data_IF_830101256379
#
_entry.id   IF_830101256379
#
_cell.length_a   1.000
_cell.length_b   1.000
_cell.length_c   1.000
_cell.angle_alpha   90.00
_cell.angle_beta   90.00
_cell.angle_gamma   90.00
#
_symmetry.space_group_name_H-M   'P 1'
#
loop_
_entity.id
_entity.type
_entity.pdbx_description
1 polymer ?
#
# COMPACT_ATOMS: atom_id res chain seq x y z
N UNK A 1 -59.40 33.77 31.67
CA UNK A 1 -59.93 34.87 32.70
C UNK A 1 -60.78 36.28 31.88
N UNK A 2 -61.59 36.15 32.62
CA UNK A 2 -62.65 37.54 31.92
C UNK A 2 -62.10 39.09 32.46
N UNK A 3 -62.61 40.20 31.33
CA UNK A 3 -62.09 41.66 31.47
C UNK A 3 -62.22 41.93 33.09
N UNK A 4 -63.36 41.53 33.89
CA UNK A 4 -63.68 42.00 35.24
C UNK A 4 -62.96 40.94 36.16
N UNK A 5 -62.35 39.90 36.05
CA UNK A 5 -61.23 39.66 37.09
C UNK A 5 -59.79 39.75 37.06
N UNK A 6 -59.45 40.67 35.89
CA UNK A 6 -57.90 41.18 35.86
C UNK A 6 -57.90 42.18 37.00
N UNK A 7 -56.62 42.20 37.00
CA UNK A 7 -55.78 42.79 38.56
C UNK A 7 -55.38 44.37 37.54
N UNK A 8 -55.33 45.22 38.24
CA UNK A 8 -54.87 46.36 37.98
C UNK A 8 -53.44 46.59 37.02
N UNK A 9 -52.38 45.66 37.46
CA UNK A 9 -51.23 45.19 36.63
C UNK A 9 -51.57 44.49 35.37
N UNK A 10 -52.40 43.69 35.42
CA UNK A 10 -52.41 42.92 34.36
C UNK A 10 -53.56 43.48 33.10
N UNK A 11 -54.16 44.49 33.35
CA UNK A 11 -54.79 45.31 33.17
C UNK A 11 -54.02 46.26 32.19
N UNK A 12 -52.96 46.83 32.88
CA UNK A 12 -51.52 47.89 32.09
C UNK A 12 -51.13 47.00 31.08
N UNK A 13 -50.64 45.99 31.48
CA UNK A 13 -50.04 45.40 30.88
C UNK A 13 -50.82 44.68 29.41
N UNK A 14 -51.94 44.32 29.32
CA UNK A 14 -52.73 44.20 28.27
C UNK A 14 -52.90 45.87 27.40
N UNK A 15 -53.13 46.37 28.11
CA UNK A 15 -53.33 47.69 27.30
C UNK A 15 -51.89 48.22 26.23
N UNK A 16 -50.68 48.11 27.39
CA UNK A 16 -49.49 48.16 26.85
C UNK A 16 -48.82 47.28 25.47
N UNK A 17 -49.35 45.86 26.09
CA UNK A 17 -49.30 45.19 24.92
C UNK A 17 -50.16 45.48 23.97
N UNK A 18 -51.33 46.33 23.76
CA UNK A 18 -52.00 46.95 22.24
C UNK A 18 -51.41 47.93 21.85
N UNK A 19 -50.47 48.51 22.83
CA UNK A 19 -49.91 50.09 22.35
C UNK A 19 -50.88 51.22 22.87
N UNK A 20 -51.79 50.94 23.83
CA UNK A 20 -52.36 51.92 24.28
C UNK A 20 -52.15 52.63 25.73
N UNK A 21 -52.40 53.97 25.77
CA UNK A 21 -52.37 54.21 27.35
C UNK A 21 -52.84 53.26 28.39
N UNK A 22 -51.96 52.98 29.35
CA UNK A 22 -52.66 52.25 30.64
C UNK A 22 -52.05 53.08 31.79
N UNK A 23 -52.67 54.37 31.55
CA UNK A 23 -52.86 55.15 33.10
C UNK A 23 -53.97 55.29 33.71
N UNK A 24 -54.09 55.10 34.69
CA UNK A 24 -55.58 55.42 35.42
C UNK A 24 -56.20 54.09 36.18
N UNK A 25 -57.07 54.30 36.96
CA UNK A 25 -57.55 53.74 37.92
C UNK A 25 -58.21 52.13 37.21
N UNK A 26 -58.70 51.79 37.85
CA UNK A 26 -59.04 49.95 37.88
C UNK A 26 -60.17 49.98 36.51
N UNK A 27 -61.62 50.95 36.91
CA UNK A 27 -61.91 51.09 36.33
C UNK A 27 -61.88 52.39 34.49
N UNK A 28 -61.37 52.63 34.73
CA UNK A 28 -60.56 53.36 33.69
C UNK A 28 -60.01 52.85 32.32
N UNK A 29 -59.60 51.54 33.27
CA UNK A 29 -58.17 50.76 32.38
C UNK A 29 -59.25 49.75 31.53
N UNK A 30 -59.88 49.30 32.48
CA UNK A 30 -60.92 48.72 32.07
C UNK A 30 -62.28 48.57 31.11
N UNK A 31 -62.32 50.35 31.02
CA UNK A 31 -63.48 50.80 29.92
C UNK A 31 -62.51 50.91 28.69
N UNK A 32 -61.35 51.48 28.61
CA UNK A 32 -60.12 51.82 28.06
C UNK A 32 -59.86 50.11 27.39
N UNK A 33 -59.97 49.34 27.93
CA UNK A 33 -59.27 47.65 27.52
C UNK A 33 -60.67 47.13 26.90
N UNK A 34 -62.21 47.63 27.06
CA UNK A 34 -63.19 47.07 26.75
C UNK A 34 -63.18 47.74 25.09
N UNK A 35 -62.75 48.87 25.03
CA UNK A 35 -63.37 49.92 23.75
C UNK A 35 -62.13 48.88 22.87
N UNK A 36 -61.46 49.00 23.40
CA UNK A 36 -60.30 48.02 22.54
C UNK A 36 -60.61 46.63 21.75
N UNK A 37 -61.02 46.31 22.79
CA UNK A 37 -61.36 44.62 22.65
C UNK A 37 -63.12 45.05 21.28
N UNK A 38 -63.40 46.01 21.30
CA UNK A 38 -64.83 45.94 20.93
C UNK A 38 -64.74 46.24 19.45
N UNK A 39 -63.59 47.48 19.81
CA UNK A 39 -62.83 47.57 18.26
C UNK A 39 -61.88 46.85 17.25
N UNK A 40 -61.90 45.97 18.11
CA UNK A 40 -61.34 45.05 17.35
C UNK A 40 -61.91 43.94 16.96
N UNK A 41 -63.15 43.64 16.98
CA UNK A 41 -64.46 42.68 16.74
C UNK A 41 -64.54 41.48 17.95
N UNK A 42 -63.86 41.81 18.85
CA UNK A 42 -63.81 40.83 20.38
C UNK A 42 -64.92 41.24 21.08
N UNK A 43 -66.09 40.11 21.54
CA UNK A 43 -66.95 40.69 22.44
C UNK A 43 -65.80 40.66 24.14
N UNK A 44 -65.96 41.78 24.65
CA UNK A 44 -65.68 41.97 26.12
C UNK A 44 -65.84 41.33 27.21
N UNK A 45 -67.11 40.60 27.22
CA UNK A 45 -68.06 39.76 28.10
C UNK A 45 -67.33 38.62 27.93
N UNK A 46 -67.58 38.21 26.72
CA UNK A 46 -66.66 36.81 26.87
C UNK A 46 -65.32 36.62 26.26
N UNK A 47 -65.01 37.72 26.30
CA UNK A 47 -63.17 37.22 26.00
C UNK A 47 -62.66 36.62 27.15
N UNK A 48 -61.62 35.76 26.87
CA UNK A 48 -60.76 35.14 27.72
C UNK A 48 -59.75 35.63 27.41
N UNK A 49 -58.79 36.22 28.40
CA UNK A 49 -57.26 36.55 28.82
C UNK A 49 -56.41 35.35 29.18
N UNK A 50 -55.41 34.70 28.91
CA UNK A 50 -54.88 33.93 29.13
C UNK A 50 -54.25 34.61 30.31
N UNK A 51 -54.14 33.14 31.56
CA UNK A 51 -53.31 33.72 32.43
C UNK A 51 -52.02 33.53 32.29
N UNK A 52 -51.16 34.16 32.97
CA UNK A 52 -49.46 33.50 32.89
C UNK A 52 -49.24 32.39 33.04
N UNK A 53 -50.08 31.71 34.00
CA UNK A 53 -50.09 30.41 34.20
C UNK A 53 -50.37 29.34 33.29
N UNK A 54 -51.56 29.43 32.24
CA UNK A 54 -51.71 28.86 31.14
C UNK A 54 -50.82 29.55 29.97
N UNK A 55 -50.43 30.31 30.20
CA UNK A 55 -49.11 31.09 28.81
C UNK A 55 -47.87 29.93 29.28
N UNK A 56 -47.82 29.40 30.80
CA UNK A 56 -46.29 28.43 31.53
C UNK A 56 -46.77 27.61 30.93
N UNK A 57 -47.77 26.72 31.07
CA UNK A 57 -48.43 25.58 30.65
C UNK A 57 -48.31 25.08 29.47
N UNK A 58 -48.45 25.83 29.03
CA UNK A 58 -48.75 25.33 27.28
C UNK A 58 -47.35 25.34 26.71
N UNK A 59 -46.32 26.55 27.18
CA UNK A 59 -44.81 26.13 26.72
C UNK A 59 -44.46 25.00 27.63
N UNK A 60 -44.95 24.84 28.44
CA UNK A 60 -44.13 23.47 28.65
C UNK A 60 -44.25 22.15 28.39
N UNK A 61 -45.55 21.90 28.03
CA UNK A 61 -46.38 20.87 26.88
C UNK A 61 -45.45 21.05 25.73
N UNK A 62 -45.08 22.05 24.91
CA UNK A 62 -44.69 22.12 23.91
C UNK A 62 -43.18 21.54 24.27
N UNK A 63 -42.12 22.22 25.10
CA UNK A 63 -40.69 21.82 25.66
C UNK A 63 -41.24 20.32 25.72
N UNK A 64 -42.21 19.95 26.70
CA UNK A 64 -41.81 18.20 26.85
C UNK A 64 -42.37 17.18 25.70
N UNK A 65 -43.19 18.15 24.83
CA UNK A 65 -43.26 17.02 23.48
C UNK A 65 -42.19 17.34 22.37
N UNK A 66 -41.80 18.42 22.44
CA UNK A 66 -39.99 18.43 21.73
C UNK A 66 -38.72 17.68 22.11
N UNK A 67 -38.89 17.24 24.06
CA UNK A 67 -37.87 16.38 24.81
C UNK A 67 -38.18 15.13 24.20
N UNK A 68 -39.55 14.52 24.24
CA UNK A 68 -39.71 13.28 24.20
C UNK A 68 -39.36 12.75 22.39
N UNK A 69 -40.14 13.99 21.38
CA UNK A 69 -39.53 13.50 20.07
C UNK A 69 -37.93 13.47 19.75
N UNK A 70 -37.50 14.09 20.50
CA UNK A 70 -35.97 14.23 20.52
C UNK A 70 -35.36 12.72 21.53
N UNK A 71 -35.72 12.38 22.03
CA UNK A 71 -35.48 11.02 22.96
C UNK A 71 -35.71 9.97 21.80
N UNK A 72 -37.14 10.36 21.36
CA UNK A 72 -37.17 9.03 20.43
C UNK A 72 -36.24 9.06 19.50
N UNK A 73 -35.70 10.34 18.50
CA UNK A 73 -35.00 10.36 17.33
C UNK A 73 -33.71 9.75 17.72
N UNK A 74 -33.17 9.76 18.58
CA UNK A 74 -32.34 9.69 19.33
C UNK A 74 -31.86 8.55 19.76
N UNK A 75 -32.82 7.72 20.11
CA UNK A 75 -33.05 6.10 20.12
C UNK A 75 -32.59 5.34 18.93
N UNK A 76 -33.88 6.00 18.03
CA UNK A 76 -33.52 5.25 16.72
C UNK A 76 -32.18 5.80 16.16
N UNK A 77 -31.26 6.53 16.10
CA UNK A 77 -30.62 6.67 15.74
C UNK A 77 -29.47 5.64 16.60
N UNK A 78 -29.20 5.40 18.09
CA UNK A 78 -28.86 4.48 18.87
C UNK A 78 -29.18 2.76 18.15
N UNK A 79 -30.02 2.71 18.17
CA UNK A 79 -30.88 1.28 17.75
C UNK A 79 -30.06 1.07 16.35
N UNK A 80 -29.82 1.94 15.54
CA UNK A 80 -29.55 2.13 14.19
C UNK A 80 -27.92 1.58 14.25
N UNK A 81 -27.30 2.27 14.87
CA UNK A 81 -25.75 2.53 15.26
C UNK A 81 -25.54 1.31 15.93
N UNK A 82 -26.18 0.54 17.15
CA UNK A 82 -25.92 -0.75 17.48
C UNK A 82 -26.18 -1.73 16.45
N UNK A 83 -27.19 -1.86 15.21
CA UNK A 83 -26.78 -2.69 14.47
C UNK A 83 -25.85 -2.87 13.19
N UNK A 84 -25.54 -1.60 12.99
CA UNK A 84 -24.47 -1.54 12.19
C UNK A 84 -22.98 -2.11 12.80
N UNK A 85 -22.77 -1.74 14.21
CA UNK A 85 -21.97 -1.86 14.93
C UNK A 85 -21.67 -3.53 14.42
N UNK A 86 -23.08 -4.71 15.11
CA UNK A 86 -23.50 -5.66 14.93
C UNK A 86 -23.11 -6.05 13.64
N UNK A 87 -23.57 -5.97 12.56
CA UNK A 87 -22.87 -6.12 11.32
C UNK A 87 -22.02 -6.13 10.83
N UNK A 88 -21.05 -5.25 11.35
CA UNK A 88 -18.80 -4.59 10.97
C UNK A 88 -19.13 -6.01 12.06
N UNK A 89 -19.55 -6.18 13.10
CA UNK A 89 -18.53 -7.21 13.81
C UNK A 89 -18.22 -8.57 13.38
N UNK A 90 -19.61 -9.12 13.26
CA UNK A 90 -19.55 -10.14 11.91
C UNK A 90 -19.08 -10.44 10.80
N UNK A 91 -19.06 -9.15 9.91
CA UNK A 91 -17.88 -9.14 8.76
C UNK A 91 -16.54 -9.71 9.51
N UNK A 92 -15.97 -8.64 10.82
CA UNK A 92 -14.91 -8.93 11.09
C UNK A 92 -14.57 -10.09 11.26
N UNK A 93 -15.36 -10.96 11.98
CA UNK A 93 -14.82 -12.54 12.39
C UNK A 93 -14.82 -13.01 11.03
N UNK A 94 -15.77 -13.10 10.13
CA UNK A 94 -15.49 -13.95 9.11
C UNK A 94 -14.16 -13.62 8.53
N UNK A 95 -14.38 -12.33 8.18
CA UNK A 95 -12.72 -12.06 7.66
C UNK A 95 -11.18 -12.72 8.55
N UNK A 96 -11.41 -12.61 10.04
CA UNK A 96 -10.43 -13.40 10.18
C UNK A 96 -10.28 -14.70 10.21
N UNK A 97 -12.13 -15.64 10.03
CA UNK A 97 -11.79 -16.91 10.16
C UNK A 97 -11.29 -17.06 8.47
N UNK A 98 -11.49 -16.22 7.74
CA UNK A 98 -11.09 -17.14 6.06
C UNK A 98 -9.78 -16.49 6.12
N UNK A 99 -8.85 -15.51 6.61
CA UNK A 99 -7.87 -15.18 6.80
C UNK A 99 -7.23 -16.04 7.70
N UNK A 100 -7.30 -17.17 8.59
CA UNK A 100 -6.79 -17.78 9.16
C UNK A 100 -6.44 -19.17 8.41
N UNK A 101 -7.77 -19.75 7.48
CA UNK A 101 -7.73 -20.66 6.74
C UNK A 101 -6.77 -20.75 5.53
N UNK A 102 -7.37 -19.45 5.07
CA UNK A 102 -5.82 -19.30 3.79
C UNK A 102 -4.51 -19.66 4.36
N UNK A 103 -4.08 -18.91 6.00
CA UNK A 103 -2.69 -19.11 6.55
C UNK A 103 -2.24 -20.36 6.93
N UNK A 104 -3.09 -20.92 6.87
CA UNK A 104 -2.70 -22.81 7.11
C UNK A 104 -2.78 -23.06 5.91
N UNK A 105 -3.85 -23.28 4.70
CA UNK A 105 -3.30 -23.42 3.63
C UNK A 105 -1.96 -23.34 3.10
N UNK A 106 -1.69 -22.01 2.93
CA UNK A 106 -0.38 -21.64 2.49
C UNK A 106 0.70 -22.29 3.67
N UNK A 107 0.98 -22.41 4.65
CA UNK A 107 1.23 -23.27 5.95
C UNK A 107 1.82 -24.58 4.78
N UNK A 108 0.55 -25.18 4.60
CA UNK A 108 0.81 -26.65 4.44
C UNK A 108 1.20 -26.50 3.35
N UNK A 109 1.06 -25.88 2.31
CA UNK A 109 2.10 -25.45 0.70
C UNK A 109 3.54 -25.26 0.78
N UNK A 110 3.78 -24.84 2.08
CA UNK A 110 5.54 -24.39 2.17
C UNK A 110 6.06 -25.22 2.57
N UNK A 111 5.08 -26.47 3.85
CA UNK A 111 5.92 -27.83 4.30
C UNK A 111 5.82 -29.12 3.02
N UNK A 112 5.10 -28.50 2.12
CA UNK A 112 4.99 -29.69 1.23
C UNK A 112 6.08 -29.68 -0.03
N UNK A 113 5.99 -28.33 -0.24
CA UNK A 113 7.28 -27.75 -1.31
C UNK A 113 8.78 -28.23 -0.49
N UNK A 114 8.93 -27.80 0.44
CA UNK A 114 10.09 -27.99 1.42
C UNK A 114 10.29 -29.28 1.48
N UNK A 115 9.03 -30.16 1.53
CA UNK A 115 9.32 -31.79 1.87
C UNK A 115 9.97 -32.18 0.40
N UNK A 116 9.50 -31.48 -0.96
CA UNK A 116 9.66 -32.22 -1.95
C UNK A 116 11.22 -31.54 -2.47
N UNK A 117 11.51 -30.29 -2.33
CA UNK A 117 12.64 -30.14 -2.97
C UNK A 117 13.50 -30.57 -2.14
N UNK A 118 13.81 -31.16 -0.54
CA UNK A 118 14.74 -31.89 -0.18
C UNK A 118 14.93 -32.88 -0.55
N UNK A 119 13.96 -33.88 -0.73
CA UNK A 119 13.74 -35.22 -1.65
C UNK A 119 14.50 -34.96 -3.03
N UNK A 120 14.19 -34.26 -3.70
CA UNK A 120 14.98 -33.47 -5.26
C UNK A 120 16.80 -33.28 -5.06
N UNK A 121 16.91 -32.57 -3.79
CA UNK A 121 18.28 -32.41 -3.54
C UNK A 121 18.85 -33.63 -3.24
N UNK A 122 18.33 -34.22 -2.36
CA UNK A 122 18.88 -35.68 -2.08
C UNK A 122 19.05 -36.57 -3.18
N UNK A 123 17.99 -36.44 -3.96
CA UNK A 123 17.75 -37.26 -5.46
C UNK A 123 19.80 -36.73 -6.42
N UNK A 124 19.48 -35.66 -6.59
CA UNK A 124 20.75 -34.55 -7.30
C UNK A 124 21.87 -34.96 -6.53
N UNK A 125 21.83 -34.61 -5.30
CA UNK A 125 23.11 -35.24 -4.64
C UNK A 125 24.06 -36.73 -5.16
N UNK A 126 22.97 -37.94 -4.74
CA UNK A 126 23.43 -38.71 -5.14
C UNK A 126 24.01 -39.52 -6.71
N UNK A 127 22.75 -38.41 -7.64
CA UNK A 127 23.58 -38.97 -9.03
C UNK A 127 24.57 -37.80 -9.50
N UNK A 128 24.95 -37.07 -8.73
CA UNK A 128 26.42 -36.36 -8.47
C UNK A 128 27.36 -37.39 -8.38
N UNK A 129 27.32 -37.78 -6.85
CA UNK A 129 28.33 -38.96 -6.19
C UNK A 129 28.53 -40.01 -6.96
N UNK A 130 27.65 -40.67 -7.91
CA UNK A 130 27.62 -41.58 -9.36
C UNK A 130 28.35 -40.84 -9.89
N UNK A 131 28.14 -39.72 -10.86
CA UNK A 131 28.53 -38.96 -11.92
C UNK A 131 30.48 -38.89 -11.19
N UNK A 132 30.79 -38.57 -9.95
CA UNK A 132 32.09 -38.40 -9.78
C UNK A 132 32.53 -39.74 -9.35
N UNK A 133 32.16 -40.47 -8.93
CA UNK A 133 32.88 -41.98 -9.36
C UNK A 133 33.26 -42.57 -10.75
N UNK A 134 32.34 -42.30 -11.19
CA UNK A 134 32.25 -42.56 -13.11
C UNK A 134 33.48 -41.35 -13.70
N UNK A 135 33.64 -40.30 -13.29
CA UNK A 135 34.86 -39.04 -13.19
C UNK A 135 36.40 -39.97 -13.04
N UNK A 136 36.11 -40.42 -11.96
CA UNK A 136 37.24 -41.30 -11.08
C UNK A 136 37.59 -42.16 -11.83
N UNK A 137 36.77 -43.46 -11.53
CA UNK A 137 37.10 -44.34 -12.59
C UNK A 137 37.67 -43.89 -13.92
N UNK A 138 37.05 -43.01 -14.57
CA UNK A 138 37.60 -42.99 -16.39
C UNK A 138 38.66 -42.11 -15.87
N UNK A 139 39.58 -41.35 -14.85
CA UNK A 139 40.78 -41.07 -14.78
C UNK A 139 41.65 -42.01 -14.71
N UNK A 140 40.95 -42.69 -13.77
CA UNK A 140 42.46 -43.61 -13.37
C UNK A 140 42.58 -44.21 -15.00
N UNK A 141 41.49 -45.06 -15.48
CA UNK A 141 41.98 -45.66 -16.76
C UNK A 141 42.47 -44.89 -17.76
N UNK A 142 42.12 -43.64 -17.84
CA UNK A 142 43.05 -42.87 -18.58
C UNK A 142 44.59 -42.89 -18.25
N UNK A 143 44.74 -42.37 -16.95
CA UNK A 143 46.38 -42.88 -16.37
C UNK A 143 47.33 -43.82 -16.47
N UNK A 144 45.99 -44.94 -16.79
CA UNK A 144 46.79 -46.68 -17.20
C UNK A 144 47.55 -46.81 -18.27
N UNK A 145 46.49 -45.99 -19.57
CA UNK A 145 46.79 -45.98 -20.59
C UNK A 145 48.01 -45.02 -21.07
N UNK A 146 48.02 -44.17 -20.28
CA UNK A 146 48.96 -42.82 -20.64
C UNK A 146 50.52 -43.76 -20.46
N UNK A 147 50.26 -44.37 -19.43
CA UNK A 147 51.48 -45.18 -18.98
C UNK A 147 52.06 -46.37 -19.68
N UNK A 148 51.41 -46.82 -19.85
CA UNK A 148 51.58 -48.17 -21.10
C UNK A 148 52.22 -47.46 -22.84
N UNK A 149 51.26 -46.16 -23.09
CA UNK A 149 52.14 -45.53 -24.26
C UNK A 149 53.44 -45.01 -24.45
N UNK A 150 53.52 -44.15 -22.80
CA UNK A 150 54.58 -43.71 -22.41
C UNK A 150 56.00 -44.92 -22.52
N UNK A 151 55.61 -45.92 -21.77
CA UNK A 151 56.58 -47.45 -21.88
C UNK A 151 56.89 -47.65 -23.49
N UNK A 152 55.95 -47.79 -24.41
CA UNK A 152 56.04 -48.15 -25.58
C UNK A 152 56.89 -46.73 -26.12
N UNK A 153 56.77 -45.93 -26.22
CA UNK A 153 57.58 -44.94 -26.64
C UNK A 153 59.34 -45.35 -25.80
N UNK A 154 59.38 -45.44 -24.74
CA UNK A 154 60.70 -45.20 -24.08
C UNK A 154 61.63 -46.77 -25.00
N UNK A 155 60.51 -47.81 -24.97
CA UNK A 155 61.49 -48.81 -25.50
C UNK A 155 61.78 -48.50 -27.29
N UNK A 156 61.12 -47.72 -28.14
CA UNK A 156 61.46 -47.04 -28.99
C UNK A 156 62.62 -45.99 -29.36
N UNK A 157 63.66 -46.25 -28.92
CA UNK A 157 64.96 -45.78 -29.08
C UNK A 157 65.19 -45.82 -30.56
N UNK A 158 64.57 -44.57 -31.27
CA UNK A 158 65.16 -43.38 -32.26
C UNK A 158 66.00 -42.51 -30.95
N UNK A 159 67.16 -42.87 -31.25
CA UNK A 159 68.57 -41.71 -30.95
C UNK A 159 68.34 -40.46 -31.53
N UNK A 160 67.95 -39.18 -30.86
CA UNK A 160 68.55 -38.02 -31.12
C UNK A 160 70.46 -37.63 -31.20
N UNK A 161 71.34 -37.72 -32.16
CA UNK A 161 72.56 -36.63 -31.93
C UNK A 161 72.48 -35.34 -31.55
N UNK A 162 72.82 -35.35 -30.04
CA UNK A 162 73.12 -33.79 -29.38
C UNK A 162 74.46 -33.55 -29.89
N UNK A 163 74.44 -32.23 -30.88
CA UNK A 163 75.66 -31.38 -31.20
C UNK A 163 75.50 -30.16 -31.17
N UNK A 164 75.85 -28.85 -29.93
CA UNK A 164 75.91 -27.98 -30.19
C UNK A 164 74.83 -26.60 -30.22
N UNK A 165 74.28 -25.68 -29.07
CA UNK A 165 75.47 -24.41 -29.25
C UNK A 165 74.69 -23.88 -27.85
N UNK A 166 75.53 -23.35 -27.41
CA UNK A 166 75.31 -22.22 -25.87
C UNK A 166 74.15 -21.39 -25.85
N UNK A 167 73.73 -20.93 -24.71
CA UNK A 167 74.36 -19.25 -23.77
C UNK A 167 73.15 -19.24 -23.32
N UNK A 168 73.61 -18.82 -21.56
CA UNK A 168 72.53 -18.07 -20.57
C UNK A 168 72.11 -16.99 -21.21
N UNK A 169 70.98 -16.24 -20.02
CA UNK A 169 70.50 -17.16 -19.10
C UNK A 169 69.13 -15.76 -19.45
N UNK A 170 67.80 -16.17 -18.51
CA UNK A 170 66.82 -15.32 -18.07
C UNK A 170 66.11 -14.87 -18.99
N UNK A 171 64.58 -15.17 -18.73
CA UNK A 171 63.83 -14.22 -18.19
C UNK A 171 62.48 -14.96 -17.88
N UNK A 172 61.70 -13.94 -16.83
CA UNK A 172 60.07 -14.47 -16.24
C UNK A 172 59.30 -14.24 -17.22
N UNK A 173 58.68 -15.00 -17.87
CA UNK A 173 57.43 -14.54 -18.51
C UNK A 173 56.18 -15.62 -18.28
N UNK A 174 55.48 -14.32 -17.97
CA UNK A 174 53.74 -14.61 -17.37
C UNK A 174 53.16 -15.77 -18.78
N UNK A 175 52.32 -16.93 -18.40
CA UNK A 175 51.48 -17.31 -19.64
C UNK A 175 50.22 -16.88 -20.03
N UNK A 176 50.28 -16.39 -21.26
CA UNK A 176 49.34 -15.88 -21.84
C UNK A 176 47.54 -16.25 -21.42
N UNK A 177 46.98 -15.67 -21.49
CA UNK A 177 45.24 -15.65 -21.55
C UNK A 177 44.48 -15.85 -23.16
N UNK A 178 44.27 -16.92 -23.62
CA UNK A 178 44.08 -16.94 -25.08
C UNK A 178 42.53 -16.33 -24.60
N UNK A 179 42.98 -15.49 -25.75
CA UNK A 179 42.26 -14.18 -26.30
C UNK A 179 41.78 -14.75 -27.50
N UNK A 180 40.76 -15.74 -28.31
CA UNK A 180 40.52 -16.03 -29.39
C UNK A 180 38.61 -16.56 -29.28
N UNK A 181 37.46 -15.78 -28.66
CA UNK A 181 36.53 -15.90 -28.99
C UNK A 181 36.05 -14.76 -28.83
N UNK A 182 35.49 -13.66 -30.34
CA UNK A 182 34.19 -13.09 -29.98
C UNK A 182 34.05 -12.30 -28.45
N UNK A 183 34.35 -10.92 -27.91
CA UNK A 183 33.92 -10.93 -26.82
C UNK A 183 32.97 -10.03 -27.26
N UNK A 184 31.83 -10.57 -27.22
CA UNK A 184 30.53 -9.62 -27.54
C UNK A 184 29.77 -9.36 -26.18
N UNK A 185 30.72 -8.28 -25.43
CA UNK A 185 29.96 -7.95 -24.27
C UNK A 185 28.65 -7.06 -24.51
N UNK A 186 27.61 -7.79 -24.28
CA UNK A 186 26.07 -7.29 -24.18
C UNK A 186 26.23 -6.11 -23.13
N UNK A 187 25.71 -4.85 -23.75
CA UNK A 187 25.54 -3.63 -23.07
C UNK A 187 24.18 -3.68 -21.97
N UNK A 188 24.29 -2.92 -21.03
CA UNK A 188 22.95 -3.12 -20.12
C UNK A 188 22.21 -2.03 -20.79
N UNK A 189 21.03 -1.87 -20.94
CA UNK A 189 20.55 -0.56 -21.14
C UNK A 189 20.09 0.39 -19.90
N UNK A 190 20.03 1.54 -19.94
CA UNK A 190 19.83 2.61 -18.81
C UNK A 190 18.60 2.21 -18.35
N UNK A 191 18.79 2.57 -16.89
CA UNK A 191 17.27 2.31 -15.84
C UNK A 191 17.08 3.63 -15.50
N UNK A 192 15.70 4.12 -15.69
CA UNK A 192 15.58 6.12 -15.31
C UNK A 192 14.51 5.77 -14.04
N UNK A 193 14.20 4.46 -13.76
CA UNK A 193 12.68 4.27 -13.24
C UNK A 193 11.56 4.32 -13.43
N UNK A 194 11.11 4.60 -15.04
CA UNK A 194 10.17 4.38 -15.29
C UNK A 194 9.16 2.97 -15.39
N UNK A 195 9.91 2.24 -16.29
CA UNK A 195 10.39 0.96 -17.12
C UNK A 195 10.26 0.02 -15.84
N UNK A 196 9.09 -1.15 -15.61
CA UNK A 196 9.02 -2.20 -14.53
C UNK A 196 10.39 -2.63 -13.88
N UNK A 197 10.58 -2.32 -13.22
CA UNK A 197 12.03 -3.00 -12.43
C UNK A 197 12.17 -4.58 -12.32
N UNK A 198 11.42 -5.54 -12.34
CA UNK A 198 11.66 -6.78 -12.71
C UNK A 198 11.86 -7.45 -13.79
N UNK A 199 11.16 -6.76 -14.97
CA UNK A 199 11.92 -6.83 -16.28
C UNK A 199 12.89 -6.61 -16.53
N UNK A 200 13.64 -5.35 -16.15
CA UNK A 200 15.13 -4.77 -16.26
C UNK A 200 15.84 -6.02 -15.31
N UNK A 201 15.24 -6.23 -14.01
CA UNK A 201 15.93 -7.07 -13.43
C UNK A 201 16.68 -8.49 -13.59
N UNK A 202 15.39 -8.55 -14.83
CA UNK A 202 15.65 -10.28 -15.68
C UNK A 202 16.88 -9.96 -16.86
N UNK A 203 16.32 -9.03 -17.55
CA UNK A 203 17.40 -8.43 -18.56
C UNK A 203 19.06 -8.04 -18.19
N UNK A 204 19.00 -7.47 -16.63
CA UNK A 204 20.17 -7.41 -15.99
C UNK A 204 21.01 -8.77 -16.08
N UNK A 205 20.21 -9.70 -15.24
CA UNK A 205 20.74 -11.05 -14.71
C UNK A 205 21.25 -11.78 -16.10
N UNK A 206 20.31 -11.62 -16.99
CA UNK A 206 20.82 -12.39 -18.59
C UNK A 206 21.90 -11.93 -18.84
N UNK A 207 22.23 -10.95 -18.79
CA UNK A 207 23.48 -10.14 -19.77
C UNK A 207 24.42 -10.23 -18.40
N UNK A 208 24.29 -10.45 -17.42
CA UNK A 208 25.32 -10.44 -16.08
C UNK A 208 25.93 -12.06 -16.32
N UNK A 209 24.63 -12.76 -16.05
CA UNK A 209 25.55 -14.40 -17.14
C UNK A 209 25.82 -14.68 -17.64
N UNK A 210 25.68 -13.77 -19.36
CA UNK A 210 26.08 -13.81 -20.35
C UNK A 210 27.49 -13.48 -20.59
N UNK A 211 28.14 -12.22 -19.84
CA UNK A 211 29.11 -11.34 -19.52
C UNK A 211 29.91 -12.24 -18.62
N UNK A 212 29.64 -13.45 -17.79
CA UNK A 212 30.03 -13.98 -16.70
C UNK A 212 30.69 -12.56 -15.46
N UNK A 213 29.94 -11.69 -15.74
CA UNK A 213 30.06 -10.83 -14.29
C UNK A 213 30.24 -11.35 -12.72
N UNK A 214 30.91 -10.68 -12.27
CA UNK A 214 31.79 -10.90 -10.68
C UNK A 214 30.80 -9.78 -10.01
N UNK A 215 29.81 -10.46 -8.81
CA UNK A 215 29.42 -9.13 -8.07
C UNK A 215 29.91 -7.87 -7.89
N UNK A 216 30.70 -7.60 -8.25
CA UNK A 216 32.03 -6.50 -7.65
C UNK A 216 31.44 -5.92 -9.41
N UNK A 217 31.43 -6.64 -10.57
CA UNK A 217 30.74 -6.21 -11.82
C UNK A 217 29.29 -5.71 -11.97
N UNK A 218 28.46 -6.37 -11.27
CA UNK A 218 27.16 -6.12 -11.26
C UNK A 218 26.97 -5.10 -10.64
N UNK A 219 27.60 -4.97 -9.51
CA UNK A 219 27.07 -3.30 -8.43
C UNK A 219 27.76 -2.16 -9.42
N UNK A 220 29.01 -2.46 -9.81
CA UNK A 220 29.70 -0.96 -10.95
C UNK A 220 28.94 -0.87 -12.32
N UNK A 221 27.97 -2.13 -12.94
CA UNK A 221 27.64 -1.69 -13.69
C UNK A 221 26.14 -1.66 -13.86
N UNK A 222 25.54 -1.98 -11.98
CA UNK A 222 24.33 -1.49 -12.28
C UNK A 222 24.25 -0.22 -11.83
N UNK A 223 25.23 0.08 -11.00
CA UNK A 223 25.19 1.99 -10.55
C UNK A 223 25.43 2.73 -11.87
N UNK A 224 26.16 2.09 -12.75
CA UNK A 224 26.54 2.84 -13.91
C UNK A 224 24.97 3.20 -15.64
N UNK A 225 24.55 1.93 -15.00
CA UNK A 225 23.24 2.31 -16.02
C UNK A 225 22.12 2.50 -15.37
N UNK A 226 21.97 3.12 -13.48
CA UNK A 226 21.41 4.08 -13.02
C UNK A 226 21.34 5.66 -13.52
N UNK A 227 20.02 6.12 -14.03
CA UNK A 227 19.53 7.27 -14.57
C UNK A 227 18.38 8.11 -13.90
N UNK A 228 18.21 9.29 -14.40
CA UNK A 228 17.47 9.77 -13.79
C UNK A 228 17.19 9.64 -12.14
N UNK A 229 15.44 9.38 -12.09
CA UNK A 229 14.86 9.29 -10.64
C UNK A 229 15.47 7.82 -9.79
N UNK A 230 15.83 6.91 -10.61
CA UNK A 230 16.46 5.77 -10.16
C UNK A 230 18.03 5.95 -9.61
N UNK A 231 18.71 6.92 -10.09
CA UNK A 231 19.98 7.35 -9.54
C UNK A 231 19.68 8.52 -7.77
N UNK A 232 18.51 8.54 -7.87
CA UNK A 232 18.25 9.10 -6.14
C UNK A 232 18.70 8.17 -4.95
N UNK A 233 18.55 7.08 -5.42
CA UNK A 233 18.85 5.62 -4.91
C UNK A 233 20.07 6.19 -3.95
N UNK A 234 21.16 6.56 -4.87
CA UNK A 234 22.25 6.74 -3.86
C UNK A 234 22.00 7.92 -3.11
N UNK A 235 21.21 8.97 -2.64
CA UNK A 235 21.16 9.55 -1.63
C UNK A 235 20.95 8.84 -0.23
N UNK A 236 20.28 7.96 -0.49
CA UNK A 236 19.60 6.77 0.63
C UNK A 236 21.23 5.94 0.78
N UNK A 237 21.69 5.41 0.17
CA UNK A 237 22.63 4.62 0.24
C UNK A 237 23.85 5.46 1.22
N UNK A 238 24.67 4.50 2.25
CA UNK A 238 25.40 5.35 2.73
C UNK A 238 27.27 5.08 2.15
N UNK A 239 27.64 6.31 2.19
CA UNK A 239 29.17 6.40 1.30
C UNK A 239 29.70 4.81 1.55
N UNK A 240 30.21 4.09 0.43
CA UNK A 240 31.47 3.08 0.21
C UNK A 240 30.12 1.76 0.31
N UNK A 241 29.02 1.20 0.51
CA UNK A 241 28.24 0.97 0.17
C UNK A 241 27.83 0.47 -1.58
N UNK A 242 28.16 1.45 -1.88
CA UNK A 242 27.63 1.43 -3.39
C UNK A 242 28.00 0.26 -4.10
N UNK A 243 29.42 -0.13 -3.73
CA UNK A 243 30.11 -1.79 -4.65
C UNK A 243 29.49 -2.86 -4.27
N UNK A 244 27.97 -2.38 -3.15
CA UNK A 244 27.40 -3.71 -2.75
C UNK A 244 26.35 -4.05 -3.95
N UNK A 245 26.67 -5.20 -4.87
CA UNK A 245 25.25 -5.58 -5.05
C UNK A 245 24.02 -5.69 -4.68
N UNK A 246 24.08 -6.43 -3.77
CA UNK A 246 22.95 -7.03 -2.81
C UNK A 246 22.32 -5.52 -2.06
N UNK A 247 23.18 -4.24 -1.31
CA UNK A 247 22.45 -3.15 -1.31
C UNK A 247 21.84 -2.00 -2.46
N UNK A 248 22.56 -2.16 -3.47
CA UNK A 248 21.46 -1.90 -4.62
C UNK A 248 20.05 -2.19 -4.80
N UNK A 249 20.79 -3.48 -5.27
CA UNK A 249 19.53 -4.60 -5.47
C UNK A 249 18.27 -4.02 -4.46
N UNK A 250 18.63 -4.53 -2.97
CA UNK A 250 17.72 -4.40 -1.86
C UNK A 250 17.25 -2.86 -2.17
N UNK A 251 17.49 -1.87 -2.54
CA UNK A 251 17.25 -0.37 -1.99
C UNK A 251 16.05 -0.02 -3.59
N UNK A 252 16.66 -1.00 -4.63
CA UNK A 252 15.84 -0.81 -6.28
C UNK A 252 15.05 -1.09 -5.94
N UNK A 253 14.91 -2.52 -5.27
CA UNK A 253 13.18 -3.53 -4.87
C UNK A 253 12.45 -2.94 -3.93
N UNK A 254 12.86 -2.07 -3.07
CA UNK A 254 12.39 -1.45 -2.06
C UNK A 254 11.39 -0.11 -2.65
N UNK A 255 11.94 0.37 -3.64
CA UNK A 255 11.65 1.59 -4.50
C UNK A 255 10.83 1.89 -5.87
N UNK A 256 11.17 0.57 -6.76
CA UNK A 256 10.83 0.35 -8.18
C UNK A 256 10.17 -1.38 -7.88
N UNK A 257 10.05 -1.99 -7.06
CA UNK A 257 9.91 -3.51 -7.33
C UNK A 257 8.66 -3.48 -6.88
N UNK A 258 7.34 -4.77 -7.81
CA UNK A 258 5.98 -5.32 -7.81
C UNK A 258 5.40 -4.58 -6.40
N UNK A 259 5.42 -5.07 -5.37
CA UNK A 259 5.23 -5.02 -4.06
C UNK A 259 4.85 -3.36 -3.51
N UNK A 260 5.95 -2.17 -3.78
CA UNK A 260 5.35 -1.10 -3.61
C UNK A 260 4.74 -0.61 -5.03
N UNK A 261 5.14 -0.25 -6.15
CA UNK A 261 4.27 -0.22 -7.12
C UNK A 261 2.68 -0.75 -6.80
N UNK A 262 2.51 -1.98 -6.47
CA UNK A 262 0.68 -2.83 -6.00
C UNK A 262 0.45 -1.43 -5.44
N UNK A 263 0.65 -1.03 -3.92
CA UNK A 263 0.50 0.20 -3.10
C UNK A 263 0.01 1.30 -3.52
N UNK A 264 1.29 1.86 -4.65
CA UNK A 264 1.09 3.23 -5.36
C UNK A 264 -0.08 2.96 -6.46
N UNK A 265 -0.34 1.81 -7.43
CA UNK A 265 -1.34 1.41 -7.92
C UNK A 265 -2.87 1.90 -7.51
N UNK A 266 -2.88 0.99 -6.28
CA UNK A 266 -3.79 0.84 -5.43
C UNK A 266 -4.07 2.32 -5.21
N UNK A 267 -3.58 3.31 -4.76
CA UNK A 267 -3.45 4.30 -4.10
C UNK A 267 -3.58 5.77 -5.32
N UNK A 268 -3.23 5.36 -6.28
CA UNK A 268 -3.58 5.69 -7.20
C UNK A 268 -5.16 5.40 -7.85
N UNK A 269 -5.50 4.31 -8.13
CA UNK A 269 -6.55 3.95 -8.51
C UNK A 269 -7.61 4.46 -7.53
N UNK A 270 -7.96 4.36 -6.27
CA UNK A 270 -8.39 4.61 -5.06
C UNK A 270 -8.65 6.38 -5.00
N UNK A 271 -7.47 7.62 -5.52
CA UNK A 271 -7.93 8.61 -5.82
C UNK A 271 -8.31 8.97 -7.08
N UNK A 272 -8.57 8.39 -8.03
CA UNK A 272 -9.04 8.54 -9.53
C UNK A 272 -10.37 8.56 -9.99
N UNK A 273 -10.89 9.51 -9.85
CA UNK A 273 -12.41 9.30 -9.62
C UNK A 273 -12.30 10.66 -11.47
N UNK A 274 -13.60 10.30 -12.16
CA UNK A 274 -13.75 10.76 -13.42
C UNK A 274 -13.79 12.50 -13.12
N UNK A 275 -13.15 13.12 -13.98
CA UNK A 275 -13.50 14.86 -13.51
C UNK A 275 -14.68 15.23 -14.47
N UNK A 276 -14.92 16.04 -14.64
CA UNK A 276 -16.50 17.05 -15.14
C UNK A 276 -16.01 17.48 -16.61
N UNK A 277 -14.72 17.40 -16.88
CA UNK A 277 -14.26 18.09 -18.57
C UNK A 277 -13.73 16.48 -18.56
N UNK A 278 -13.86 15.40 -18.52
CA UNK A 278 -13.13 14.20 -19.09
C UNK A 278 -14.50 12.95 -19.77
N UNK A 279 -14.33 12.32 -20.91
CA UNK A 279 -15.15 11.74 -21.19
C UNK A 279 -14.80 10.54 -20.92
N UNK A 280 -15.57 9.62 -20.92
CA UNK A 280 -15.53 8.05 -20.30
C UNK A 280 -14.20 7.33 -21.23
N UNK A 281 -14.07 7.53 -22.66
CA UNK A 281 -12.84 6.83 -23.40
C UNK A 281 -11.20 7.23 -22.89
N UNK A 282 -11.18 8.93 -22.20
CA UNK A 282 -10.58 9.40 -22.16
C UNK A 282 -10.08 8.79 -20.34
N UNK A 283 -10.94 8.64 -19.11
CA UNK A 283 -10.89 8.08 -18.44
C UNK A 283 -10.81 6.68 -18.05
N UNK A 284 -11.31 5.92 -18.89
CA UNK A 284 -10.99 4.33 -19.15
C UNK A 284 -9.43 4.33 -19.68
N UNK A 285 -9.12 4.61 -20.31
CA UNK A 285 -7.97 4.80 -21.44
C UNK A 285 -6.74 4.99 -19.97
N UNK A 286 -6.83 6.35 -19.35
CA UNK A 286 -5.61 6.88 -18.10
C UNK A 286 -6.30 5.44 -17.02
N UNK A 287 -7.35 5.25 -16.68
CA UNK A 287 -7.32 3.83 -15.51
C UNK A 287 -6.61 2.81 -15.93
N UNK A 288 -6.72 2.40 -17.27
CA UNK A 288 -5.98 1.07 -17.66
C UNK A 288 -4.32 1.14 -18.05
N UNK A 289 -3.90 2.48 -17.94
CA UNK A 289 -2.79 2.77 -17.39
C UNK A 289 -1.87 2.16 -16.40
N UNK A 290 -2.36 2.68 -14.83
CA UNK A 290 -2.04 2.80 -13.58
C UNK A 290 -2.42 1.01 -13.91
#
# INVERSE_FOLDING_TARGET
>A
MLLQELSVKQLREQLEERDEDSSGCKIVLQARLKDVLTKNGDDPETFHFQSAEQVILSKLKTVSETINETCRKSDEKFENVAKKFDETSQVIKEVCRQSNEKFDSVSQIIKEVSSQNNEKFDEVSRTFDKMQKSVDDNKEMLEKKIKELESMITDTKVQPSVNAVASDPVVKDELPRDETSHNMRFKLPPFDGKSSWSIYLRQFEAIATANHWTEQEKAVSLTAALRGDAADIFRSIPKGQEKCYQTLFTRLEKRYGDAHLQQVYKAQLRSRSQRASENLQEFEADVARV
#
